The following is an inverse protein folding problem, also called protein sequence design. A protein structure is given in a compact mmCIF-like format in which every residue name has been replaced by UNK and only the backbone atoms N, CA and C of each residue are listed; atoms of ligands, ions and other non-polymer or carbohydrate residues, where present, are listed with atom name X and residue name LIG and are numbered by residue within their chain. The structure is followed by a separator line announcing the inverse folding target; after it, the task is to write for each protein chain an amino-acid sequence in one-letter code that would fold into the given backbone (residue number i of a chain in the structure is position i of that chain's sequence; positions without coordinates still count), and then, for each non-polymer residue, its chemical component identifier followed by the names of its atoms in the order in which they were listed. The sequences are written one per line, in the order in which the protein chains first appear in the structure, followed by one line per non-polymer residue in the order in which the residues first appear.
data_IF_146610094124
#
_entry.id   IF_146610094124
#
_cell.length_a   1.000
_cell.length_b   1.000
_cell.length_c   1.000
_cell.angle_alpha   90.00
_cell.angle_beta   90.00
_cell.angle_gamma   90.00
#
_symmetry.space_group_name_H-M   'P 1'
#
loop_
_entity.id
_entity.type
_entity.pdbx_description
1 polymer ?
#
# COMPACT_ATOMS: atom_id res chain seq x y z
N UNK A 1 3.16 -11.97 -18.36
CA UNK A 1 2.64 -11.26 -16.76
C UNK A 1 1.67 -10.69 -16.81
N UNK A 2 1.00 -11.71 -15.96
CA UNK A 2 -0.83 -10.94 -15.82
C UNK A 2 -0.42 -9.60 -14.95
N UNK A 3 -1.02 -8.76 -15.46
CA UNK A 3 -0.93 -7.69 -14.74
C UNK A 3 -2.46 -7.39 -14.33
N UNK A 4 -2.69 -8.16 -12.82
CA UNK A 4 -3.53 -8.62 -12.63
C UNK A 4 -4.10 -7.31 -11.35
N UNK A 5 -4.74 -5.88 -11.73
CA UNK A 5 -5.14 -5.02 -11.09
C UNK A 5 -6.23 -4.91 -9.87
N UNK A 6 -7.00 -6.59 -9.93
CA UNK A 6 -7.71 -6.58 -9.36
C UNK A 6 -7.79 -6.53 -7.82
N UNK A 7 -8.50 -5.33 -6.90
CA UNK A 7 -8.23 -5.83 -5.35
C UNK A 7 -7.90 -7.06 -4.92
N UNK A 8 -8.96 -7.72 -5.26
CA UNK A 8 -9.51 -8.86 -4.75
C UNK A 8 -8.37 -10.46 -4.81
N UNK A 9 -8.18 -9.93 -5.78
CA UNK A 9 -6.91 -10.84 -6.45
C UNK A 9 -5.90 -10.60 -5.87
N UNK A 10 -5.37 -9.34 -5.83
CA UNK A 10 -3.68 -8.84 -5.04
C UNK A 10 -3.99 -9.28 -4.05
N UNK A 11 -5.05 -9.14 -2.88
CA UNK A 11 -5.15 -9.31 -1.64
C UNK A 11 -5.17 -10.58 -1.59
N UNK A 12 -5.63 -11.73 -2.16
CA UNK A 12 -5.42 -13.47 -1.84
C UNK A 12 -4.20 -13.49 -1.91
N UNK A 13 -3.38 -12.84 -3.27
CA UNK A 13 -1.88 -13.18 -3.40
C UNK A 13 -0.72 -12.81 -2.38
N UNK A 14 -1.10 -11.57 -2.10
CA UNK A 14 -0.15 -11.10 -0.67
C UNK A 14 -0.48 -11.98 0.19
N UNK A 15 -1.95 -12.11 0.90
CA UNK A 15 -1.96 -13.32 1.85
C UNK A 15 -1.62 -14.51 1.97
N UNK A 16 -1.64 -15.27 0.55
CA UNK A 16 -0.51 -16.14 0.06
C UNK A 16 0.81 -16.54 0.71
N UNK A 17 0.84 -15.36 0.00
CA UNK A 17 2.60 -15.03 -0.05
C UNK A 17 3.26 -15.13 1.57
N UNK A 18 2.39 -13.63 2.18
CA UNK A 18 2.92 -13.91 3.73
C UNK A 18 2.50 -14.82 4.52
N UNK A 19 1.62 -15.79 4.18
CA UNK A 19 2.19 -17.16 4.95
C UNK A 19 2.85 -18.02 4.49
N UNK A 20 3.53 -17.77 3.13
CA UNK A 20 4.01 -19.12 2.93
C UNK A 20 5.15 -18.16 3.22
N UNK A 21 5.88 -16.95 3.49
CA UNK A 21 7.40 -16.33 4.23
C UNK A 21 7.00 -16.45 5.98
N UNK A 22 6.27 -17.39 6.31
CA UNK A 22 6.03 -17.51 8.00
C UNK A 22 5.14 -15.98 8.36
N UNK A 23 4.55 -15.24 7.95
CA UNK A 23 3.98 -14.52 9.02
C UNK A 23 2.72 -15.12 9.15
N UNK A 24 2.00 -14.85 11.05
CA UNK A 24 0.55 -15.48 11.63
C UNK A 24 -0.22 -14.91 10.76
N UNK A 25 -1.35 -15.75 10.37
CA UNK A 25 -2.50 -15.13 9.97
C UNK A 25 -3.18 -14.11 10.30
N UNK A 26 -3.41 -13.32 10.94
CA UNK A 26 -3.26 -11.77 11.39
C UNK A 26 -2.60 -10.71 10.66
N UNK A 27 -1.17 -11.01 10.51
CA UNK A 27 -0.30 -10.36 9.74
C UNK A 27 -0.78 -10.33 8.26
N UNK A 28 -0.67 -11.81 8.34
CA UNK A 28 -1.18 -11.95 6.71
C UNK A 28 -2.60 -10.95 6.23
N UNK A 29 -3.69 -11.40 7.06
CA UNK A 29 -4.72 -10.44 6.57
C UNK A 29 -4.37 -8.84 6.39
N UNK A 30 -3.67 -8.37 7.59
CA UNK A 30 -2.90 -6.98 7.50
C UNK A 30 -2.48 -6.85 6.25
N UNK A 31 -1.77 -7.45 5.89
CA UNK A 31 -0.82 -7.34 4.33
C UNK A 31 -1.82 -7.15 3.17
N UNK A 32 -2.53 -7.99 3.66
CA UNK A 32 -3.76 -8.46 1.97
C UNK A 32 -4.89 -7.25 2.08
N UNK A 33 -5.00 -6.38 3.21
CA UNK A 33 -5.72 -5.22 3.45
C UNK A 33 -4.96 -4.00 2.61
N UNK A 34 -3.54 -3.95 3.59
CA UNK A 34 -2.71 -3.04 2.25
C UNK A 34 -2.42 -3.06 1.13
N UNK A 35 -2.35 -4.74 0.53
CA UNK A 35 -2.31 -4.83 -1.18
C UNK A 35 -3.49 -4.62 -1.79
N UNK A 36 -4.68 -4.69 -1.15
CA UNK A 36 -6.08 -4.15 -2.04
C UNK A 36 -6.25 -2.79 -1.89
N UNK A 37 -5.70 -2.26 -0.75
CA UNK A 37 -5.65 -0.59 -1.35
C UNK A 37 -5.13 -0.49 -2.06
N UNK A 38 -3.90 -0.64 -2.31
CA UNK A 38 -2.76 -0.05 -2.96
C UNK A 38 -2.98 -0.43 -4.16
N UNK A 39 -3.56 -1.77 -4.44
CA UNK A 39 -4.27 -2.33 -6.06
C UNK A 39 -5.26 -1.07 -6.45
N UNK A 40 -6.14 -1.05 -5.39
CA UNK A 40 -7.20 -0.23 -6.04
C UNK A 40 -7.00 1.24 -5.78
N UNK A 41 -6.19 1.82 -5.27
CA UNK A 41 -4.94 3.50 -5.72
C UNK A 41 -5.19 3.06 -7.33
N UNK A 42 -4.03 1.84 -7.37
CA UNK A 42 -3.20 2.17 -8.66
C UNK A 42 -4.47 2.08 -10.01
N UNK A 43 -5.67 1.27 -9.47
CA UNK A 43 -6.50 1.40 -10.82
C UNK A 43 -7.45 2.06 -10.92
N UNK A 44 -8.35 2.67 -9.35
CA UNK A 44 -8.76 4.25 -9.47
C UNK A 44 -8.82 5.11 -9.82
N UNK A 45 -7.46 5.76 -9.19
CA UNK A 45 -6.76 7.00 -9.55
C UNK A 45 -5.24 7.16 -10.47
N UNK A 46 -4.83 5.35 -10.26
CA UNK A 46 -3.31 5.80 -11.59
C UNK A 46 -4.03 5.39 -12.66
N UNK A 47 -4.93 5.26 -13.38
CA UNK A 47 -4.98 4.78 -14.47
C UNK A 47 -5.28 3.44 -14.86
N UNK A 48 -4.63 2.59 -13.60
CA UNK A 48 -3.87 1.43 -13.90
C UNK A 48 -2.83 1.08 -13.17
N UNK A 49 -2.05 0.09 -13.19
CA UNK A 49 -0.81 -0.33 -12.60
C UNK A 49 -0.27 -1.74 -11.85
N UNK A 50 0.77 -2.12 -11.65
CA UNK A 50 0.72 -2.82 -10.70
C UNK A 50 1.24 -2.90 -9.10
N UNK A 51 0.94 -3.88 -8.60
CA UNK A 51 1.33 -4.28 -6.84
C UNK A 51 2.24 -5.37 -7.14
N UNK A 52 3.68 -5.14 -6.77
CA UNK A 52 4.78 -6.08 -6.58
C UNK A 52 4.81 -6.93 -5.39
N UNK A 53 4.98 -7.74 -5.03
CA UNK A 53 5.22 -8.82 -3.55
C UNK A 53 7.09 -9.01 -3.98
N UNK A 54 7.68 -8.36 -3.00
CA UNK A 54 8.91 -9.35 -3.06
C UNK A 54 9.19 -9.37 -1.46
N UNK A 55 9.71 -10.59 -0.90
CA UNK A 55 10.53 -11.05 0.04
C UNK A 55 11.70 -10.46 -0.01
N UNK A 56 11.80 -10.26 1.67
CA UNK A 56 12.92 -9.50 2.19
C UNK A 56 13.26 -10.36 3.21
N UNK A 57 14.42 -10.70 3.89
CA UNK A 57 15.30 -11.24 4.60
C UNK A 57 14.54 -10.66 6.10
N UNK A 58 13.75 -9.78 6.39
CA UNK A 58 13.49 -10.31 7.45
C UNK A 58 11.93 -9.47 7.39
N UNK A 59 11.21 -9.88 6.40
CA UNK A 59 9.95 -9.36 6.07
C UNK A 59 9.21 -9.35 4.38
N UNK A 60 8.82 -8.48 4.39
CA UNK A 60 7.91 -8.36 2.83
C UNK A 60 7.64 -7.21 2.59
N UNK A 61 7.91 -6.45 1.51
CA UNK A 61 7.47 -5.41 0.28
C UNK A 61 6.22 -5.69 -0.40
N UNK A 62 5.75 -4.64 -0.23
CA UNK A 62 4.23 -4.61 -1.36
C UNK A 62 4.71 -3.04 -2.42
N UNK A 63 5.13 -3.16 -3.37
CA UNK A 63 5.53 -1.97 -4.34
C UNK A 63 4.45 -1.82 -5.19
N UNK A 64 3.66 -0.75 -5.04
CA UNK A 64 2.83 -0.27 -6.30
C UNK A 64 3.19 0.71 -6.89
N UNK A 65 3.05 0.43 -8.37
CA UNK A 65 3.41 1.58 -9.68
C UNK A 65 2.28 1.89 -10.38
N UNK A 66 1.74 3.29 -10.89
CA UNK A 66 1.31 3.62 -11.35
C UNK A 66 2.04 4.41 -12.60
N UNK A 67 0.74 4.86 -13.46
CA UNK A 67 1.61 5.86 -14.63
C UNK A 67 0.49 7.22 -14.58
N UNK A 68 -0.14 7.60 -13.49
CA UNK A 68 -1.15 8.35 -13.18
C UNK A 68 -0.68 9.58 -13.14
N UNK A 69 -1.81 10.43 -12.96
CA UNK A 69 -1.52 12.56 -12.76
C UNK A 69 -0.65 12.26 -11.82
N UNK A 70 -0.29 11.55 -11.03
CA UNK A 70 0.11 11.69 -9.35
C UNK A 70 -1.27 12.24 -7.91
N UNK A 71 0.05 12.76 -7.39
CA UNK A 71 -0.90 12.73 -5.97
C UNK A 71 -0.38 14.58 -5.45
N UNK A 72 -1.18 15.34 -5.63
CA UNK A 72 -1.28 16.89 -5.29
C UNK A 72 -0.88 16.89 -3.59
N UNK A 73 0.12 17.75 -3.71
CA UNK A 73 0.52 17.99 -2.25
C UNK A 73 0.79 17.27 -1.25
N UNK A 74 0.78 15.69 -1.58
CA UNK A 74 0.87 14.78 -0.81
C UNK A 74 2.44 15.14 0.44
N UNK A 75 3.27 16.60 0.52
CA UNK A 75 4.06 16.26 1.72
C UNK A 75 3.12 17.14 3.04
N UNK A 76 2.12 17.98 2.69
CA UNK A 76 1.58 18.30 4.03
C UNK A 76 0.18 17.45 4.69
N UNK A 77 0.13 16.07 3.99
CA UNK A 77 -0.57 15.61 4.70
C UNK A 77 -0.09 14.36 6.11
N UNK A 78 1.80 14.60 6.34
CA UNK A 78 2.14 13.68 6.84
C UNK A 78 2.98 14.14 7.92
N UNK A 79 3.25 15.55 7.69
CA UNK A 79 3.25 16.26 9.58
C UNK A 79 2.04 16.59 10.60
N UNK A 80 0.87 16.89 9.92
CA UNK A 80 0.03 17.15 11.21
C UNK A 80 -1.28 15.76 11.01
N UNK A 81 -0.52 15.35 12.35
CA UNK A 81 -1.43 14.50 13.26
C UNK A 81 -2.45 14.91 14.04
N UNK A 82 -3.57 16.02 13.45
CA UNK A 82 -4.51 16.61 13.49
C UNK A 82 -5.20 16.88 12.35
N UNK A 83 -5.93 16.38 12.00
CA UNK A 83 -7.13 16.76 10.73
C UNK A 83 -8.46 17.44 11.65
N UNK A 84 -7.84 18.71 11.48
CA UNK A 84 -8.64 19.84 12.22
C UNK A 84 -8.32 20.78 10.57
N UNK A 85 -9.72 20.30 10.44
CA UNK A 85 -10.16 21.47 8.52
C UNK A 85 -9.66 20.15 7.41
N UNK A 86 -9.77 19.34 7.28
CA UNK A 86 -9.40 18.79 5.87
C UNK A 86 -10.69 19.40 5.03
N UNK A 87 -10.52 20.22 3.86
CA UNK A 87 -11.55 20.40 2.91
C UNK A 87 -11.28 18.92 1.91
N UNK A 88 -12.44 18.59 1.75
CA UNK A 88 -12.83 17.79 0.73
C UNK A 88 -12.29 17.99 -0.66
N UNK A 89 -11.47 16.80 -1.12
CA UNK A 89 -10.57 16.50 -2.23
C UNK A 89 -10.91 15.77 -3.16
N UNK A 90 -10.54 15.53 -4.27
CA UNK A 90 -10.60 14.76 -5.08
C UNK A 90 -9.57 13.81 -5.09
N UNK A 91 -8.65 13.98 -4.16
CA UNK A 91 -7.57 13.00 -3.51
C UNK A 91 -7.63 12.77 -1.99
N UNK A 92 -9.05 13.24 -0.93
CA UNK A 92 -9.01 12.66 -0.36
C UNK A 92 -8.98 11.20 0.04
N UNK A 93 -9.97 10.23 -0.57
CA UNK A 93 -10.02 8.87 -0.64
C UNK A 93 -8.31 8.36 -0.58
N UNK A 94 -8.11 8.79 -1.67
CA UNK A 94 -6.20 8.22 -1.55
C UNK A 94 -5.20 8.43 -0.01
N UNK A 95 -5.69 9.51 0.37
CA UNK A 95 -4.88 10.28 1.44
C UNK A 95 -5.63 9.03 2.59
N UNK A 96 -6.95 8.69 2.94
CA UNK A 96 -7.53 8.23 3.73
C UNK A 96 -7.01 6.21 3.55
N UNK A 97 -6.98 6.16 1.97
CA UNK A 97 -6.17 4.82 2.10
C UNK A 97 -4.96 4.68 2.19
N UNK A 98 -3.86 5.56 2.16
CA UNK A 98 -2.73 5.45 2.62
C UNK A 98 -2.80 5.70 3.83
N UNK A 99 -3.64 6.36 4.63
CA UNK A 99 -3.52 6.22 5.98
C UNK A 99 -4.01 4.98 6.43
N UNK A 100 -4.55 4.30 6.17
CA UNK A 100 -4.99 3.00 6.68
C UNK A 100 -3.87 2.03 6.19
N UNK A 101 -3.15 2.03 5.25
CA UNK A 101 -2.03 1.68 4.66
C UNK A 101 -0.94 1.56 5.45
N UNK A 102 -0.33 2.73 6.27
CA UNK A 102 0.23 3.32 7.11
C UNK A 102 -0.03 2.72 8.73
N UNK A 103 -1.43 2.22 8.75
CA UNK A 103 -1.70 1.68 10.25
C UNK A 103 -1.70 0.03 10.49
N UNK A 104 -1.40 -0.51 8.91
CA UNK A 104 -1.12 -1.96 8.84
C UNK A 104 0.45 -2.92 8.50
N UNK A 105 1.05 -1.67 8.33
CA UNK A 105 2.32 -1.65 7.78
C UNK A 105 3.05 -1.25 8.35
N UNK A 106 4.39 -1.60 8.55
CA UNK A 106 5.67 -1.02 9.77
C UNK A 106 6.20 0.39 8.97
N UNK A 107 6.31 0.39 7.44
CA UNK A 107 7.21 1.19 6.68
C UNK A 107 6.39 1.64 5.32
N UNK A 108 6.12 2.51 5.23
CA UNK A 108 5.54 3.02 3.99
C UNK A 108 6.60 4.78 3.21
N UNK A 109 6.70 4.39 2.19
CA UNK A 109 7.09 5.42 1.34
C UNK A 109 6.33 6.16 0.51
N UNK A 110 6.19 7.11 0.14
CA UNK A 110 5.32 7.34 -1.25
C UNK A 110 6.27 8.08 -1.97
N UNK A 111 6.32 7.91 -3.31
CA UNK A 111 7.39 8.70 -4.44
C UNK A 111 5.81 9.25 -5.41
N UNK A 112 5.61 10.03 -5.74
CA UNK A 112 4.79 10.73 -6.37
C UNK A 112 4.72 12.05 -7.32
N UNK A 113 4.77 11.77 -8.46
CA UNK A 113 5.17 13.25 -9.21
C UNK A 113 3.64 13.18 -10.41
N UNK A 114 4.24 13.93 -11.36
CA UNK A 114 3.03 14.49 -12.51
C UNK A 114 2.85 13.14 -13.54
N UNK A 115 3.93 12.10 -13.46
CA UNK A 115 3.60 10.58 -14.74
C UNK A 115 3.54 9.72 -13.60
N UNK A 116 3.00 9.75 -12.21
CA UNK A 116 2.68 8.47 -11.75
C UNK A 116 3.15 8.75 -10.12
N UNK A 117 2.54 7.55 -9.50
CA UNK A 117 3.24 7.20 -8.18
C UNK A 117 3.61 5.87 -8.04
N UNK A 118 4.98 6.10 -6.87
CA UNK A 118 5.10 4.92 -6.58
C UNK A 118 4.75 4.75 -4.81
N UNK A 119 4.22 3.50 -4.64
CA UNK A 119 4.64 3.45 -3.18
C UNK A 119 5.01 2.28 -2.69
N UNK A 120 5.64 2.67 -1.67
CA UNK A 120 6.47 0.97 -1.06
C UNK A 120 6.19 1.01 0.34
N UNK A 121 5.71 -0.34 0.56
CA UNK A 121 4.82 -0.58 2.16
C UNK A 121 5.61 -2.01 2.32
N UNK A 122 6.74 -1.75 3.83
CA UNK A 122 6.99 -2.81 4.00
C UNK A 122 6.25 -3.48 5.80
N UNK A 123 6.34 -4.83 5.68
CA UNK A 123 5.97 -5.19 7.05
C UNK A 123 7.09 -6.29 7.43
N UNK A 124 7.51 -6.27 8.67
CA UNK A 124 8.77 -7.18 9.04
C UNK A 124 7.83 -8.33 9.56
N UNK A 125 8.50 -9.76 9.30
CA UNK A 125 8.38 -10.76 10.14
C UNK A 125 8.93 -10.80 11.45
N UNK A 126 8.22 -9.97 12.31
CA UNK A 126 8.93 -10.33 13.72
C UNK A 126 8.64 -11.73 14.01
N UNK A 127 10.61 -12.11 14.43
CA UNK A 127 11.06 -13.02 14.74
C UNK A 127 10.00 -13.81 16.59
N UNK A 128 9.04 -15.30 15.73
CA UNK A 128 8.68 -15.66 17.66
C UNK A 128 9.93 -15.44 18.14
N UNK A 129 10.09 -14.54 19.11
CA UNK A 129 10.45 -14.31 20.39
C UNK A 129 9.92 -15.74 20.96
N UNK A 130 10.05 -17.11 21.42
CA UNK A 130 9.78 -17.98 21.60
C UNK A 130 9.59 -17.81 23.41
#
# INVERSE_FOLDING_TARGET
MASDTDPLVVSSLAKDFALQLGFPSVAGAQIALAAGELASNCFRHGGGGCVELHALADGIELRAIDQGPGIPDLSTAEEDGVSRGRRHTPYTPIRDSLGSVRRLMDEVEVQTRDRGTTVVARKRLRGLTG
#
